data_IF_058379682158
#
_entry.id   IF_058379682158
#
_cell.length_a   1.000
_cell.length_b   1.000
_cell.length_c   1.000
_cell.angle_alpha   90.00
_cell.angle_beta   90.00
_cell.angle_gamma   90.00
#
_symmetry.space_group_name_H-M   'P 1'
#
loop_
_entity.id
_entity.type
_entity.pdbx_description
1 polymer ?
#
# COMPACT_ATOMS: atom_id res chain seq x y z
N UNK A 1 10.25 -11.90 -23.22
CA UNK A 1 9.55 -11.82 -22.29
C UNK A 1 9.50 -11.31 -21.12
N UNK A 2 9.74 -9.88 -21.77
CA UNK A 2 9.54 -8.48 -20.93
C UNK A 2 8.42 -7.90 -20.05
N UNK A 3 7.24 -8.44 -20.59
CA UNK A 3 5.82 -8.03 -20.39
C UNK A 3 5.73 -9.02 -19.23
N UNK A 4 6.01 -9.26 -18.86
CA UNK A 4 5.91 -10.60 -17.48
C UNK A 4 6.50 -9.86 -16.18
N UNK A 5 7.75 -9.31 -16.31
CA UNK A 5 8.26 -9.09 -15.22
C UNK A 5 7.49 -7.44 -14.96
N UNK A 6 7.59 -6.93 -16.05
CA UNK A 6 7.09 -5.29 -15.86
C UNK A 6 6.01 -5.70 -15.23
N UNK A 7 4.29 -6.64 -15.26
CA UNK A 7 3.68 -6.52 -14.98
C UNK A 7 3.74 -6.99 -13.30
N UNK A 8 4.38 -8.25 -12.97
CA UNK A 8 4.93 -8.63 -11.75
C UNK A 8 5.19 -7.68 -10.90
N UNK A 9 6.01 -6.60 -11.68
CA UNK A 9 6.50 -5.23 -10.84
C UNK A 9 5.83 -4.20 -10.39
N UNK A 10 4.66 -4.17 -11.42
CA UNK A 10 3.45 -3.13 -11.00
C UNK A 10 2.72 -3.95 -9.92
N UNK A 11 2.51 -4.73 -10.13
CA UNK A 11 1.59 -5.90 -9.00
C UNK A 11 2.31 -5.48 -7.74
N UNK A 12 3.45 -6.15 -7.61
CA UNK A 12 4.39 -5.98 -6.33
C UNK A 12 4.64 -4.07 -5.75
N UNK A 13 4.65 -3.34 -6.45
CA UNK A 13 4.92 -1.82 -6.47
C UNK A 13 3.47 -1.66 -5.63
N UNK A 14 2.24 -2.14 -6.10
CA UNK A 14 0.89 -1.40 -5.51
C UNK A 14 0.85 -1.39 -4.06
N UNK A 15 1.96 -2.08 -3.08
CA UNK A 15 2.12 -2.42 -1.80
C UNK A 15 3.46 -2.10 -1.30
N UNK A 16 3.94 -1.42 -2.19
CA UNK A 16 5.38 -1.12 -1.35
C UNK A 16 5.97 -2.27 -1.21
N UNK A 17 5.79 -3.74 -2.02
CA UNK A 17 6.71 -5.03 -1.61
C UNK A 17 6.04 -5.86 -0.15
N UNK A 18 5.11 -5.39 0.11
CA UNK A 18 4.31 -5.82 0.91
C UNK A 18 2.80 -6.66 0.49
N UNK A 19 2.56 -8.23 1.66
CA UNK A 19 1.87 -8.81 1.26
C UNK A 19 -0.18 -7.86 1.49
N UNK A 20 -0.67 -7.84 0.58
CA UNK A 20 -1.70 -7.09 1.13
C UNK A 20 -2.83 -7.87 1.32
N UNK A 21 -2.66 -8.30 2.01
CA UNK A 21 -3.45 -9.29 3.43
C UNK A 21 -2.61 -9.61 4.56
N UNK A 22 -1.43 -9.96 5.33
CA UNK A 22 -1.27 -9.73 6.26
C UNK A 22 0.25 -8.57 6.21
N UNK A 23 -0.03 -7.89 5.26
CA UNK A 23 1.37 -6.62 5.10
C UNK A 23 3.12 -6.75 5.65
N UNK A 24 3.06 -8.43 5.71
CA UNK A 24 4.55 -9.09 5.56
C UNK A 24 5.27 -8.34 4.11
N UNK A 25 6.62 -8.25 4.69
CA UNK A 25 7.55 -7.93 3.34
C UNK A 25 7.37 -9.51 2.87
N UNK A 26 7.66 -9.07 1.14
CA UNK A 26 7.89 -9.87 0.05
C UNK A 26 9.14 -9.92 -0.41
N UNK A 27 9.47 -10.57 -0.98
CA UNK A 27 10.83 -10.06 -1.89
C UNK A 27 10.67 -10.75 -3.41
N UNK A 28 10.85 -9.33 -3.95
CA UNK A 28 10.35 -9.51 -5.41
C UNK A 28 10.98 -10.45 -6.21
N UNK A 29 12.40 -10.95 -6.29
CA UNK A 29 12.54 -12.00 -7.12
C UNK A 29 12.58 -13.83 -6.64
N UNK A 30 11.75 -13.77 -5.11
CA UNK A 30 11.02 -15.01 -4.99
C UNK A 30 9.42 -15.04 -4.91
N UNK A 31 9.03 -14.58 -6.24
CA UNK A 31 7.76 -15.15 -6.61
C UNK A 31 7.37 -16.53 -7.32
N UNK A 32 6.59 -16.65 -7.15
CA UNK A 32 5.85 -18.21 -7.13
C UNK A 32 6.48 -19.15 -6.55
N UNK A 33 8.06 -19.27 -5.72
CA UNK A 33 8.96 -19.90 -4.97
C UNK A 33 8.21 -20.47 -3.72
N UNK A 34 7.70 -21.91 -3.84
CA UNK A 34 7.80 -22.17 -2.04
C UNK A 34 8.75 -22.53 -1.22
N UNK A 35 8.43 -22.06 0.05
CA UNK A 35 9.33 -22.35 1.50
C UNK A 35 10.17 -21.45 1.31
N UNK A 36 10.39 -20.28 1.10
CA UNK A 36 11.32 -18.95 0.88
C UNK A 36 10.76 -18.19 1.60
N UNK A 37 11.48 -17.43 2.24
CA UNK A 37 11.27 -15.97 3.11
C UNK A 37 10.52 -14.66 2.32
N UNK A 38 9.73 -13.90 2.32
CA UNK A 38 8.60 -13.42 1.68
C UNK A 38 8.09 -14.09 -0.06
N UNK A 39 8.07 -15.00 -0.19
CA UNK A 39 7.61 -15.58 -1.12
C UNK A 39 6.26 -15.23 -1.58
N UNK A 40 5.88 -14.87 -2.55
CA UNK A 40 4.65 -14.37 -3.06
C UNK A 40 3.92 -14.78 -4.27
N UNK A 41 2.47 -14.70 -4.70
CA UNK A 41 2.06 -15.09 -5.65
C UNK A 41 1.19 -14.02 -6.48
N UNK A 42 0.44 -14.00 -7.13
CA UNK A 42 -0.59 -12.88 -7.88
C UNK A 42 -1.65 -13.90 -7.16
N UNK A 43 -2.33 -12.20 -6.51
CA UNK A 43 -4.09 -13.10 -6.00
C UNK A 43 -4.72 -11.89 -6.62
N UNK A 44 -6.05 -12.31 -6.84
CA UNK A 44 -7.27 -11.81 -7.09
C UNK A 44 -8.55 -11.25 -5.72
N UNK A 45 -8.00 -9.96 -5.78
CA UNK A 45 -8.69 -9.05 -4.09
C UNK A 45 -10.40 -9.56 -5.00
N UNK A 46 -10.63 -9.67 -5.90
CA UNK A 46 -12.23 -10.54 -6.20
C UNK A 46 -11.99 -11.63 -7.47
N UNK A 47 -12.01 -12.86 -6.27
CA UNK A 47 -11.85 -13.99 -6.97
C UNK A 47 -12.19 -14.13 -8.08
N UNK A 48 -11.94 -14.79 -9.08
CA UNK A 48 -12.13 -14.93 -10.40
C UNK A 48 -13.95 -15.69 -10.81
N UNK A 49 -13.86 -16.81 -9.67
CA UNK A 49 -15.09 -17.80 -9.48
C UNK A 49 -16.28 -16.46 -8.72
N UNK A 50 -16.28 -15.42 -8.58
CA UNK A 50 -17.56 -14.06 -8.00
C UNK A 50 -17.07 -13.49 -8.81
N UNK A 51 -16.54 -13.32 -10.28
CA UNK A 51 -16.67 -12.29 -11.34
C UNK A 51 -15.29 -11.40 -11.51
N UNK A 52 -14.37 -11.72 -10.71
CA UNK A 52 -13.25 -11.18 -10.48
C UNK A 52 -12.39 -11.08 -12.23
N UNK A 53 -11.34 -10.05 -12.48
CA UNK A 53 -11.01 -9.97 -13.54
C UNK A 53 -9.23 -10.27 -13.53
N UNK A 54 -8.65 -10.22 -14.61
CA UNK A 54 -6.85 -10.18 -14.60
C UNK A 54 -6.80 -8.54 -14.21
N UNK A 55 -7.30 -7.54 -14.66
CA UNK A 55 -7.06 -6.35 -14.59
C UNK A 55 -6.14 -5.71 -13.54
N UNK A 56 -5.32 -4.93 -13.85
CA UNK A 56 -4.63 -4.54 -12.88
C UNK A 56 -4.77 -3.84 -11.12
N UNK A 57 -5.81 -3.06 -11.43
CA UNK A 57 -6.71 -2.87 -10.06
C UNK A 57 -7.29 -3.87 -9.31
N UNK A 58 -7.46 -5.25 -9.84
CA UNK A 58 -7.67 -6.32 -9.08
C UNK A 58 -6.78 -7.92 -8.89
N UNK A 59 -5.38 -7.13 -9.39
CA UNK A 59 -4.45 -8.00 -8.73
C UNK A 59 -3.63 -7.29 -7.87
N UNK A 60 -3.21 -8.03 -6.75
CA UNK A 60 -2.23 -7.92 -6.04
C UNK A 60 -1.15 -8.92 -5.57
N UNK A 61 0.05 -8.23 -4.68
CA UNK A 61 1.02 -9.33 -4.08
C UNK A 61 0.80 -9.70 -3.01
N UNK A 62 0.56 -10.99 -2.63
CA UNK A 62 0.36 -12.09 -1.55
C UNK A 62 1.27 -12.75 -1.21
N UNK A 63 1.68 -13.08 0.22
CA UNK A 63 2.39 -14.31 0.38
C UNK A 63 1.70 -15.73 -0.03
N UNK A 64 2.21 -16.41 -0.35
CA UNK A 64 1.50 -17.59 -0.76
C UNK A 64 0.48 -18.22 0.12
N UNK A 65 0.78 -18.58 1.16
CA UNK A 65 0.06 -18.68 2.07
C UNK A 65 -0.82 -18.13 2.66
N UNK A 66 -1.53 -17.04 2.74
CA UNK A 66 -2.18 -15.74 2.71
C UNK A 66 -2.94 -16.07 0.75
N UNK A 67 -2.84 -16.11 -0.19
CA UNK A 67 -3.09 -16.91 -1.22
C UNK A 67 -4.10 -17.84 -1.10
N UNK A 68 -3.48 -19.17 -0.55
CA UNK A 68 -4.05 -20.12 -0.79
C UNK A 68 -4.91 -20.37 0.36
N UNK A 69 -4.93 -19.64 1.58
CA UNK A 69 -5.86 -19.61 2.87
C UNK A 69 -7.59 -18.82 2.46
N UNK A 70 -7.19 -17.94 1.50
CA UNK A 70 -8.00 -17.16 0.98
C UNK A 70 -8.97 -17.69 0.31
N UNK A 71 -8.12 -18.40 -0.63
CA UNK A 71 -8.61 -19.23 -2.14
C UNK A 71 -9.69 -18.42 -2.65
N UNK A 72 -11.19 -19.07 -2.49
CA UNK A 72 -12.60 -18.09 -2.95
C UNK A 72 -12.97 -17.26 -2.28
N UNK A 73 -12.91 -17.26 -0.68
CA UNK A 73 -13.05 -15.89 -0.40
C UNK A 73 -12.81 -14.73 -0.06
N UNK A 74 -13.31 -13.92 0.71
CA UNK A 74 -13.62 -12.20 0.24
C UNK A 74 -11.89 -11.82 0.42
N UNK A 75 -11.52 -10.74 -0.22
CA UNK A 75 -10.37 -10.19 0.70
C UNK A 75 -10.62 -9.61 2.09
N UNK A 76 -11.94 -8.93 2.14
CA UNK A 76 -12.33 -8.40 3.27
C UNK A 76 -12.24 -9.47 4.86
N UNK A 77 -12.54 -10.89 4.56
CA UNK A 77 -12.41 -11.78 5.54
C UNK A 77 -10.85 -11.79 5.67
N UNK A 78 -10.16 -12.18 4.58
CA UNK A 78 -9.23 -12.59 4.87
C UNK A 78 -7.94 -11.23 4.98
N UNK A 79 -7.99 -9.89 5.17
CA UNK A 79 -7.63 -9.21 5.95
C UNK A 79 -8.20 -8.70 7.30
N UNK A 80 -8.89 -8.82 7.65
CA UNK A 80 -10.04 -8.84 9.28
C UNK A 80 -9.05 -9.77 10.33
N UNK A 81 -9.04 -11.17 9.28
CA UNK A 81 -8.24 -12.42 9.99
C UNK A 81 -7.29 -12.26 10.60
N UNK A 82 -6.20 -11.26 9.67
CA UNK A 82 -4.78 -10.17 10.13
C UNK A 82 -5.19 -9.04 10.97
N UNK A 83 -6.06 -8.54 10.94
CA UNK A 83 -6.52 -6.94 11.61
C UNK A 83 -6.03 -5.97 11.14
N UNK A 84 -6.67 -5.92 9.45
CA UNK A 84 -6.34 -5.21 8.70
C UNK A 84 -7.56 -5.05 7.89
N UNK A 85 -8.12 -4.01 7.25
CA UNK A 85 -9.54 -3.61 6.36
C UNK A 85 -9.05 -3.45 5.09
N UNK A 86 -7.88 -2.32 4.41
CA UNK A 86 -7.32 -1.85 3.81
C UNK A 86 -6.12 -2.54 2.92
N UNK A 87 -5.75 -2.64 2.51
CA UNK A 87 -4.43 -2.96 1.70
C UNK A 87 -3.39 -1.47 1.85
N UNK A 88 -2.53 -2.21 2.23
CA UNK A 88 -0.86 -1.07 2.24
C UNK A 88 -0.72 -0.42 1.21
N UNK A 89 -0.57 0.97 1.41
CA UNK A 89 -0.32 1.83 0.11
C UNK A 89 0.80 1.48 -0.60
N UNK A 90 1.01 2.22 -1.94
CA UNK A 90 2.57 1.98 -2.85
C UNK A 90 3.27 3.58 -2.16
N UNK A 91 4.52 3.25 -2.74
CA UNK A 91 5.45 4.48 -2.31
C UNK A 91 4.97 5.52 -2.81
N UNK A 92 4.94 5.67 -4.30
CA UNK A 92 4.16 6.89 -4.74
C UNK A 92 2.99 7.50 -4.00
N UNK A 93 1.71 6.54 -3.43
CA UNK A 93 1.13 7.17 -2.92
C UNK A 93 1.28 7.76 -1.28
N UNK A 94 2.27 7.43 -0.72
CA UNK A 94 3.20 7.53 0.53
C UNK A 94 3.47 9.29 -0.05
N UNK A 95 4.38 9.18 -1.22
CA UNK A 95 5.17 10.26 -1.70
C UNK A 95 3.79 11.94 -1.52
N UNK A 96 3.07 11.13 -2.10
CA UNK A 96 1.90 12.18 -2.92
C UNK A 96 1.08 12.52 -1.57
N UNK A 97 0.83 11.74 -0.61
CA UNK A 97 0.03 12.03 0.43
C UNK A 97 1.52 13.37 1.40
N UNK A 98 2.57 12.75 1.76
CA UNK A 98 3.40 13.34 2.19
C UNK A 98 3.39 15.17 1.37
N UNK A 99 3.22 15.10 -0.14
CA UNK A 99 3.60 16.49 -0.31
C UNK A 99 2.07 17.18 0.01
N UNK A 100 1.02 16.56 -0.11
CA UNK A 100 -0.42 16.70 0.44
C UNK A 100 -0.63 16.98 1.67
N UNK A 101 0.04 16.68 2.66
CA UNK A 101 0.31 16.51 4.06
C UNK A 101 1.56 18.05 4.49
N UNK A 102 2.44 17.87 3.60
CA UNK A 102 3.02 18.89 3.66
C UNK A 102 2.07 20.38 3.31
N UNK A 103 1.95 20.60 1.95
CA UNK A 103 0.75 21.94 1.61
C UNK A 103 0.07 22.06 2.71
N UNK A 104 -0.99 21.22 3.08
CA UNK A 104 -1.67 21.49 3.82
C UNK A 104 -1.71 21.97 5.19
N UNK A 105 -0.05 21.42 5.84
CA UNK A 105 0.33 21.96 6.92
C UNK A 105 1.21 23.35 6.87
N UNK A 106 1.29 23.58 5.48
CA UNK A 106 2.11 25.24 5.68
C UNK A 106 0.66 26.24 5.89
N UNK A 107 -0.67 25.56 4.56
CA UNK A 107 -1.59 26.36 5.29
C UNK A 107 -2.19 27.14 6.35
N UNK A 108 -1.38 26.17 7.36
CA UNK A 108 -2.25 26.56 9.04
C UNK A 108 -1.53 27.68 9.35
N UNK A 109 -0.64 28.59 8.72
CA UNK A 109 -0.27 29.15 9.11
C UNK A 109 -1.05 30.71 9.25
N UNK A 110 -2.12 30.51 8.34
CA UNK A 110 -3.20 31.51 8.01
C UNK A 110 -4.01 31.82 9.34
N UNK A 111 -4.24 30.76 10.46
CA UNK A 111 -5.20 30.91 11.50
C UNK A 111 -3.93 31.03 12.78
N UNK A 112 -2.37 31.85 12.32
CA UNK A 112 -2.05 32.03 13.87
C UNK A 112 -1.75 33.63 13.15
N UNK A 113 -1.83 34.06 14.59
CA UNK A 113 -0.68 35.64 14.75
C UNK A 113 0.36 35.89 13.90
N UNK A 114 0.47 37.08 13.33
CA UNK A 114 1.28 38.06 12.15
C UNK A 114 2.70 37.15 12.62
N UNK A 115 3.23 37.74 13.96
CA UNK A 115 4.71 37.19 14.18
C UNK A 115 5.25 35.76 14.43
N UNK A 116 4.14 34.95 14.69
CA UNK A 116 4.09 33.42 14.37
C UNK A 116 4.07 32.54 12.72
N UNK A 117 3.69 33.30 11.87
CA UNK A 117 3.72 32.91 11.02
C UNK A 117 4.56 31.87 10.12
N UNK A 118 5.64 32.48 9.90
CA UNK A 118 6.55 31.49 9.38
C UNK A 118 6.98 30.77 10.00
N UNK A 119 6.96 30.90 11.53
CA UNK A 119 7.77 29.21 12.04
C UNK A 119 6.35 28.52 11.96
N UNK A 120 5.12 28.48 12.18
CA UNK A 120 3.86 27.90 12.29
C UNK A 120 4.05 27.11 10.61
N UNK A 121 4.35 28.32 9.55
CA UNK A 121 4.60 27.47 8.09
C UNK A 121 5.38 26.43 8.13
N UNK A 122 6.25 26.91 8.54
CA UNK A 122 7.83 25.67 8.54
C UNK A 122 7.56 24.51 9.32
N UNK A 123 6.76 24.79 10.98
CA UNK A 123 6.79 23.59 11.61
C UNK A 123 5.56 22.58 10.68
N UNK A 124 4.60 23.34 10.36
CA UNK A 124 3.09 23.14 9.96
C UNK A 124 3.50 22.16 8.72
N UNK A 125 4.03 22.37 7.91
CA UNK A 125 4.80 21.48 6.25
C UNK A 125 5.54 20.85 6.63
N UNK A 126 6.61 21.20 7.62
CA UNK A 126 7.43 19.21 8.00
C UNK A 126 7.13 18.45 9.08
N UNK A 127 5.40 18.75 9.83
CA UNK A 127 4.86 17.69 10.02
C UNK A 127 3.89 17.43 9.35
N UNK A 128 3.64 17.72 8.47
CA UNK A 128 2.31 17.22 7.56
C UNK A 128 2.89 16.21 6.60
N UNK A 129 4.24 16.48 5.99
CA UNK A 129 5.03 15.62 5.30
C UNK A 129 5.18 14.77 5.93
N UNK A 130 5.54 14.58 6.89
CA UNK A 130 6.28 13.42 7.82
C UNK A 130 4.67 12.46 8.09
N UNK A 131 3.84 13.22 8.63
CA UNK A 131 2.47 12.61 9.02
C UNK A 131 2.05 11.64 7.58
N UNK A 132 1.52 12.81 6.78
CA UNK A 132 1.94 12.23 4.92
C UNK A 132 2.41 10.90 4.33
N UNK A 133 3.66 10.87 4.47
CA UNK A 133 4.62 9.64 4.42
C UNK A 133 4.27 8.45 5.21
N UNK A 134 4.19 8.21 6.47
CA UNK A 134 3.84 8.04 7.36
C UNK A 134 2.64 7.20 7.84
N UNK A 135 1.59 7.51 6.39
CA UNK A 135 0.39 7.10 7.11
C UNK A 135 -0.06 5.71 6.48
N UNK A 136 -0.45 4.85 7.05
CA UNK A 136 -0.81 3.62 6.57
C UNK A 136 -2.25 3.55 6.49
N UNK A 137 -2.77 3.32 6.17
CA UNK A 137 -4.41 3.05 6.68
C UNK A 137 -4.75 1.58 7.43
N UNK A 138 -5.80 1.49 8.26
CA UNK A 138 -6.13 0.22 8.69
C UNK A 138 -6.54 -0.46 8.06
#
# INVERSE_FOLDING_TARGET
MKTDEEKLERIYRRTDGRCHICRKQLCFGNYGTLGKRGSWEIEHSRPRSKGGTDHLNNLYAACISCNRSKGNGTTASARAANGYRKAPLSKDKKTSNAWTGGAVGVLAFLFVPPPLRLASAVVGGVVGAIVGNSYEPE
#
